data_IF_540110114545
#
_entry.id   IF_540110114545
#
_cell.length_a   1.000
_cell.length_b   1.000
_cell.length_c   1.000
_cell.angle_alpha   90.00
_cell.angle_beta   90.00
_cell.angle_gamma   90.00
#
_symmetry.space_group_name_H-M   'P 1'
#
loop_
_entity.id
_entity.type
_entity.pdbx_description
1 polymer ?
#
# COMPACT_ATOMS: atom_id res chain seq x y z
N UNK A 1 -4.12 -8.11 -21.51
CA UNK A 1 -3.02 -7.73 -20.24
C UNK A 1 -1.67 -7.04 -20.38
N UNK A 2 -1.36 -7.12 -21.74
CA UNK A 2 0.50 -6.74 -22.43
C UNK A 2 0.60 -5.13 -22.02
N UNK A 3 -1.12 -4.63 -22.74
CA UNK A 3 -0.81 -3.14 -23.09
C UNK A 3 -0.97 -1.92 -21.66
N UNK A 4 -1.68 -2.63 -20.80
CA UNK A 4 -1.34 -1.90 -19.45
C UNK A 4 -0.12 -1.84 -18.66
N UNK A 5 0.71 -3.12 -19.16
CA UNK A 5 1.46 -3.66 -18.37
C UNK A 5 2.84 -2.80 -19.40
N UNK A 6 3.21 -2.20 -20.24
CA UNK A 6 3.77 -1.51 -21.28
C UNK A 6 3.24 -0.28 -21.48
N UNK A 7 2.15 0.17 -20.62
CA UNK A 7 2.18 1.61 -20.22
C UNK A 7 2.50 1.83 -18.64
N UNK A 8 2.28 0.64 -18.28
CA UNK A 8 2.93 0.63 -16.67
C UNK A 8 4.82 1.64 -16.58
N UNK A 9 5.12 0.60 -17.65
CA UNK A 9 7.03 0.49 -17.90
C UNK A 9 7.06 2.01 -18.23
N UNK A 10 6.03 2.51 -19.26
CA UNK A 10 6.43 3.93 -19.69
C UNK A 10 6.34 5.02 -18.96
N UNK A 11 5.68 4.48 -17.83
CA UNK A 11 5.26 5.90 -16.97
C UNK A 11 6.38 5.91 -16.24
N UNK A 12 6.82 4.24 -15.64
CA UNK A 12 8.05 4.42 -14.61
C UNK A 12 9.49 4.36 -15.01
N UNK A 13 9.65 4.59 -16.38
CA UNK A 13 10.78 5.31 -16.98
C UNK A 13 10.99 6.44 -17.13
N UNK A 14 9.61 7.32 -17.06
CA UNK A 14 9.75 8.65 -17.17
C UNK A 14 9.51 9.37 -15.23
N UNK A 15 9.57 7.98 -15.16
CA UNK A 15 9.22 8.56 -13.05
C UNK A 15 8.13 9.09 -12.98
N UNK A 16 7.15 8.63 -13.41
CA UNK A 16 5.76 9.02 -13.44
C UNK A 16 4.92 7.98 -12.56
N UNK A 17 5.50 8.15 -11.46
CA UNK A 17 4.82 7.01 -10.35
C UNK A 17 3.68 7.10 -10.08
N UNK A 18 2.71 8.17 -9.62
CA UNK A 18 1.83 7.97 -9.62
C UNK A 18 0.85 7.84 -10.54
N UNK A 19 1.22 7.89 -11.98
CA UNK A 19 0.06 7.56 -13.09
C UNK A 19 0.69 5.81 -13.09
N UNK A 20 1.38 5.41 -12.52
CA UNK A 20 1.94 3.60 -12.83
C UNK A 20 1.42 3.33 -12.00
N UNK A 21 1.59 3.28 -10.64
CA UNK A 21 0.78 2.99 -9.36
C UNK A 21 -1.35 3.40 -9.22
N UNK A 22 -1.87 4.42 -10.61
CA UNK A 22 -3.03 4.69 -11.18
C UNK A 22 -3.49 3.89 -11.73
N UNK A 23 -2.91 3.67 -12.62
CA UNK A 23 -2.66 2.51 -14.15
C UNK A 23 -3.11 0.55 -13.67
N UNK A 24 -2.18 0.67 -12.47
CA UNK A 24 -2.29 -0.59 -12.01
C UNK A 24 -3.68 -0.68 -11.25
N UNK A 25 -3.87 0.23 -10.23
CA UNK A 25 -4.79 0.25 -9.19
C UNK A 25 -6.09 -0.43 -9.95
N UNK A 26 -6.33 0.55 -10.70
CA UNK A 26 -7.72 0.93 -11.34
C UNK A 26 -7.71 -0.59 -12.47
N UNK A 27 -6.51 -0.90 -12.91
CA UNK A 27 -6.75 -2.62 -13.76
C UNK A 27 -7.56 -3.74 -12.37
N UNK A 28 -7.36 -3.45 -10.97
CA UNK A 28 -7.90 -4.13 -10.02
C UNK A 28 -6.95 -5.36 -10.04
N UNK A 29 -6.01 -5.32 -10.14
CA UNK A 29 -5.20 -6.51 -10.55
C UNK A 29 -4.10 -6.44 -9.99
N UNK A 30 -3.78 -7.37 -8.85
CA UNK A 30 -2.63 -6.98 -7.70
C UNK A 30 -1.28 -7.77 -8.28
N UNK A 31 -1.32 -8.52 -9.34
CA UNK A 31 -0.14 -8.48 -9.77
C UNK A 31 0.58 -7.70 -10.71
N UNK A 32 -0.29 -6.68 -10.85
CA UNK A 32 0.19 -5.61 -12.14
C UNK A 32 0.47 -4.55 -10.70
N UNK A 33 -0.17 -4.52 -9.76
CA UNK A 33 0.24 -3.61 -8.62
C UNK A 33 1.71 -3.93 -7.84
N UNK A 34 1.93 -5.24 -7.62
CA UNK A 34 2.90 -5.65 -7.22
C UNK A 34 4.30 -6.06 -8.48
N UNK A 35 3.49 -5.73 -9.82
CA UNK A 35 4.65 -5.59 -10.89
C UNK A 35 5.47 -4.11 -10.51
N UNK A 36 4.14 -3.12 -10.56
CA UNK A 36 4.88 -1.79 -9.83
C UNK A 36 5.83 -1.65 -8.49
N UNK A 37 5.58 -2.45 -7.76
CA UNK A 37 6.14 -2.21 -6.69
C UNK A 37 7.22 -3.10 -6.75
N UNK A 38 7.67 -3.99 -7.41
CA UNK A 38 8.87 -4.77 -7.47
C UNK A 38 9.56 -3.91 -8.31
N UNK A 39 9.17 -3.05 -9.22
CA UNK A 39 10.20 -2.44 -9.95
C UNK A 39 10.68 -0.72 -9.09
N UNK A 40 9.95 -0.78 -8.17
CA UNK A 40 10.41 0.98 -7.73
C UNK A 40 10.47 0.30 -6.32
N UNK A 41 12.02 0.90 -5.56
CA UNK A 41 12.02 0.56 -4.10
C UNK A 41 11.15 1.66 -3.19
N UNK A 42 10.83 1.03 -2.17
CA UNK A 42 9.38 2.08 -1.27
C UNK A 42 10.41 3.23 -0.91
N UNK A 43 11.29 3.09 -0.17
CA UNK A 43 11.91 4.09 0.70
C UNK A 43 12.26 5.03 -0.14
N UNK A 44 13.31 5.00 -1.44
CA UNK A 44 13.53 5.83 -2.88
C UNK A 44 11.86 6.38 -3.15
N UNK A 45 10.78 5.59 -3.21
CA UNK A 45 9.63 6.90 -3.58
C UNK A 45 9.08 7.58 -2.70
N UNK A 46 9.21 7.15 -1.44
CA UNK A 46 8.42 7.92 -0.26
C UNK A 46 9.59 9.27 0.01
N UNK A 47 10.66 9.20 0.02
CA UNK A 47 11.97 9.78 0.01
C UNK A 47 11.65 11.27 -0.46
N UNK A 48 10.65 10.95 -1.83
CA UNK A 48 10.58 12.41 -2.88
C UNK A 48 9.51 12.78 -2.14
N UNK A 49 9.90 14.75 -1.75
CA UNK A 49 9.34 15.51 -1.14
C UNK A 49 8.99 16.45 -2.29
N UNK A 50 7.65 17.15 -2.40
CA UNK A 50 6.51 16.31 -2.06
C UNK A 50 6.35 14.97 -2.81
N UNK A 51 5.55 14.20 -1.31
CA UNK A 51 5.41 12.59 -2.00
C UNK A 51 4.43 12.40 -3.32
N UNK A 52 5.21 11.68 -4.59
CA UNK A 52 4.54 11.56 -5.36
C UNK A 52 3.45 10.75 -5.61
N UNK A 53 2.81 9.78 -4.86
CA UNK A 53 1.71 9.14 -4.77
C UNK A 53 0.51 10.27 -4.05
N UNK A 54 -0.84 10.19 -4.87
CA UNK A 54 -1.58 11.17 -4.36
C UNK A 54 -2.67 10.73 -3.04
N UNK A 55 -3.05 11.23 -2.14
CA UNK A 55 -3.79 10.52 -1.66
C UNK A 55 -4.48 9.66 -1.60
N UNK A 56 -5.69 9.54 -2.96
CA UNK A 56 -6.36 8.55 -3.19
C UNK A 56 -6.16 6.75 -3.66
N UNK A 57 -4.56 7.29 -4.51
CA UNK A 57 -3.63 5.96 -4.63
C UNK A 57 -3.06 5.26 -3.82
N UNK A 58 -2.38 6.47 -2.57
CA UNK A 58 -1.86 5.63 -0.91
C UNK A 58 -2.94 4.73 -0.68
N UNK A 59 -4.38 5.47 -0.31
CA UNK A 59 -5.76 4.62 0.29
C UNK A 59 -5.61 2.82 -0.66
N UNK A 60 -5.44 3.25 -1.90
CA UNK A 60 -6.18 2.20 -2.59
C UNK A 60 -4.79 1.38 -2.90
N UNK A 61 -3.71 1.68 -2.65
CA UNK A 61 -2.57 0.88 -2.68
C UNK A 61 -2.61 0.03 -1.26
N UNK A 62 -2.96 0.78 -0.23
CA UNK A 62 -3.18 -0.02 1.34
C UNK A 62 -4.21 -1.38 1.35
N UNK A 63 -5.36 -1.21 0.44
CA UNK A 63 -6.18 -1.44 0.36
C UNK A 63 -6.29 -2.95 -0.62
N UNK A 64 -5.42 -2.62 -1.56
CA UNK A 64 -5.29 -3.53 -2.13
C UNK A 64 -4.06 -4.62 -1.90
N UNK A 65 -2.80 -4.09 -1.62
CA UNK A 65 -1.55 -4.89 -0.76
C UNK A 65 -1.87 -5.37 0.02
N UNK A 66 -2.71 -4.89 1.55
CA UNK A 66 -3.32 -5.05 2.40
C UNK A 66 -4.66 -6.09 2.44
N UNK A 67 -4.78 -6.46 1.27
CA UNK A 67 -5.86 -7.63 0.97
C UNK A 67 -5.59 -9.19 1.04
N UNK A 68 -4.12 -9.31 0.52
CA UNK A 68 -3.88 -10.30 0.62
C UNK A 68 -2.27 -10.78 0.96
N UNK A 69 -1.65 -11.18 1.37
CA UNK A 69 -0.59 -11.32 2.33
C UNK A 69 0.25 -12.72 2.08
N UNK A 70 -0.52 -13.22 0.99
CA UNK A 70 0.13 -15.03 0.80
C UNK A 70 1.84 -14.71 0.23
N UNK A 71 1.38 -13.88 -0.55
CA UNK A 71 3.06 -13.42 -1.34
C UNK A 71 3.30 -12.65 -1.14
N UNK A 72 4.73 -12.07 -1.40
CA UNK A 72 5.62 -10.73 -1.14
C UNK A 72 5.70 -10.18 -0.08
N UNK A 73 5.18 -10.70 1.19
CA UNK A 73 4.42 -9.87 2.15
C UNK A 73 5.29 -9.20 2.97
N UNK A 74 6.77 -9.40 3.08
CA UNK A 74 7.65 -8.51 3.27
C UNK A 74 7.69 -6.56 2.35
N UNK A 75 7.69 -6.86 1.19
CA UNK A 75 7.42 -6.33 0.10
C UNK A 75 6.03 -5.35 0.30
N UNK A 76 5.17 -5.60 0.50
CA UNK A 76 3.72 -5.43 0.75
C UNK A 76 3.68 -4.67 2.13
N UNK A 77 4.54 -5.36 3.04
CA UNK A 77 4.47 -4.25 4.81
C UNK A 77 5.38 -3.77 4.46
N UNK A 78 6.15 -3.44 3.85
CA UNK A 78 7.06 -2.05 3.54
C UNK A 78 6.13 -1.25 2.98
N UNK A 79 5.68 -1.16 1.72
CA UNK A 79 5.09 -0.39 0.84
C UNK A 79 3.11 0.11 1.99
N UNK A 80 3.28 -0.79 2.51
CA UNK A 80 2.07 -0.08 3.19
C UNK A 80 2.69 0.35 4.74
N UNK A 81 3.66 0.51 5.32
CA UNK A 81 4.33 1.03 6.47
C UNK A 81 4.92 2.66 5.92
N UNK A 82 5.35 2.80 4.78
CA UNK A 82 5.82 3.74 3.94
C UNK A 82 4.61 4.79 3.42
N UNK A 83 3.07 3.88 2.63
CA UNK A 83 1.93 4.61 3.00
C UNK A 83 1.27 5.24 3.69
N UNK A 84 1.20 4.25 4.93
CA UNK A 84 0.79 4.81 6.18
C UNK A 84 1.85 6.28 6.95
N UNK A 85 2.97 6.65 6.33
CA UNK A 85 3.79 8.03 6.80
C UNK A 85 3.32 8.25 5.78
N UNK A 86 3.06 8.38 4.80
CA UNK A 86 2.53 9.60 3.50
C UNK A 86 1.39 10.06 3.79
N UNK A 87 0.32 9.33 4.62
CA UNK A 87 -0.98 9.06 4.36
C UNK A 87 -1.13 10.65 5.38
N UNK A 88 -2.25 11.68 4.57
CA UNK A 88 -2.93 12.34 5.57
C UNK A 88 -4.19 12.46 5.92
N UNK A 89 -4.61 11.90 7.28
CA UNK A 89 -5.44 11.34 7.98
C UNK A 89 -7.00 12.92 7.62
N UNK A 90 -6.37 13.84 7.44
CA UNK A 90 -7.18 15.32 7.47
C UNK A 90 -7.43 15.17 6.16
N UNK A 91 -6.87 14.81 4.99
CA UNK A 91 -6.91 15.17 3.52
C UNK A 91 -8.57 14.82 3.31
N UNK A 92 -9.53 16.29 2.84
CA UNK A 92 -10.46 16.08 2.60
C UNK A 92 -11.08 15.27 1.47
N UNK A 93 -10.49 14.69 0.58
CA UNK A 93 -11.11 13.45 -0.61
C UNK A 93 -10.50 12.17 0.26
N UNK A 94 -10.09 11.91 1.30
CA UNK A 94 -9.64 10.44 1.53
C UNK A 94 -9.97 10.36 3.36
N UNK A 95 -10.23 11.10 3.82
CA UNK A 95 -11.26 10.93 5.51
C UNK A 95 -11.64 10.55 5.70
N UNK A 96 -13.04 9.91 5.13
CA UNK A 96 -13.90 9.21 5.37
C UNK A 96 -13.84 7.92 5.05
N UNK A 97 -12.56 7.61 3.85
CA UNK A 97 -12.34 6.19 3.54
C UNK A 97 -11.46 5.46 4.55
N UNK A 98 -10.49 6.18 4.34
CA UNK A 98 -8.71 6.19 5.77
C UNK A 98 -9.69 5.17 6.68
N UNK A 99 -10.48 5.63 7.72
CA UNK A 99 -11.03 4.58 9.05
C UNK A 99 -11.12 3.07 7.75
N UNK A 100 -11.97 3.01 7.13
CA UNK A 100 -12.95 2.15 6.87
C UNK A 100 -11.22 1.26 6.12
N UNK A 101 -10.96 1.84 5.46
CA UNK A 101 -9.46 0.95 4.76
C UNK A 101 -8.85 0.40 5.34
N UNK A 102 -8.40 1.20 6.78
CA UNK A 102 -7.52 0.85 7.69
C UNK A 102 -7.84 -0.56 8.54
N UNK A 103 -8.74 -0.27 9.09
CA UNK A 103 -9.82 -1.37 9.84
C UNK A 103 -10.04 -2.90 8.97
N UNK A 104 -10.33 -2.38 7.77
CA UNK A 104 -10.16 -3.84 6.90
C UNK A 104 -9.04 -4.84 6.88
N UNK A 105 -7.71 -3.37 6.61
CA UNK A 105 -6.09 -3.64 6.71
C UNK A 105 -5.95 -4.83 7.93
N UNK A 106 -6.20 -3.75 8.96
CA UNK A 106 -5.82 -4.23 10.14
C UNK A 106 -6.22 -5.78 10.80
N UNK A 107 -7.93 -5.74 10.10
CA UNK A 107 -8.50 -7.57 10.41
C UNK A 107 -7.51 -7.94 9.60
N UNK A 108 -7.23 -7.73 8.23
CA UNK A 108 -6.55 -9.32 7.61
C UNK A 108 -4.66 -9.13 8.06
N UNK A 109 -4.58 -8.21 8.58
CA UNK A 109 -3.21 -8.40 9.26
C UNK A 109 -3.76 -9.56 10.84
N UNK A 110 -3.87 -9.38 11.49
CA UNK A 110 -4.60 -10.02 12.94
C UNK A 110 -4.94 -11.68 12.20
N UNK A 111 -5.43 -11.79 11.25
CA UNK A 111 -6.08 -13.14 10.97
C UNK A 111 -4.61 -13.87 10.55
N UNK A 112 -3.79 -13.05 9.26
CA UNK A 112 -2.73 -13.14 8.96
C UNK A 112 -1.73 -13.83 10.01
N UNK A 113 -1.27 -12.91 11.08
CA UNK A 113 -0.68 -13.07 12.54
C UNK A 113 -1.13 -14.36 12.92
N UNK A 114 -2.22 -14.77 13.18
CA UNK A 114 -2.61 -16.20 13.51
C UNK A 114 -2.56 -17.32 13.15
N UNK A 115 -2.85 -17.18 11.19
CA UNK A 115 -2.82 -18.21 10.78
C UNK A 115 -1.23 -18.40 10.71
N UNK A 116 -0.18 -17.51 10.73
CA UNK A 116 0.79 -18.07 10.08
C UNK A 116 1.85 -17.32 11.28
N UNK A 117 2.07 -17.93 12.21
CA UNK A 117 2.74 -17.16 13.17
C UNK A 117 4.18 -17.43 13.36
N UNK A 118 5.09 -17.87 12.52
CA UNK A 118 5.89 -18.38 12.44
C UNK A 118 6.63 -17.89 10.61
N UNK A 119 5.84 -17.19 10.09
CA UNK A 119 6.29 -16.27 8.97
C UNK A 119 7.18 -15.47 9.10
N UNK A 120 8.17 -15.66 7.90
CA UNK A 120 9.14 -14.27 8.09
C UNK A 120 8.68 -12.77 8.42
N UNK A 121 7.89 -12.60 7.62
CA UNK A 121 7.24 -11.39 7.68
C UNK A 121 5.93 -11.38 8.89
N UNK A 122 6.39 -11.82 9.87
CA UNK A 122 5.47 -11.93 10.91
C UNK A 122 5.95 -10.56 11.91
N UNK A 123 6.59 -10.33 12.27
CA UNK A 123 7.58 -8.81 12.77
C UNK A 123 7.36 -7.89 12.07
N UNK A 124 6.99 -7.53 10.35
CA UNK A 124 6.47 -6.65 10.24
C UNK A 124 5.30 -6.30 10.21
N UNK A 125 4.67 -7.13 10.00
CA UNK A 125 2.96 -7.54 10.10
C UNK A 125 2.28 -7.34 11.50
N UNK A 126 3.03 -7.55 12.57
CA UNK A 126 2.81 -6.70 13.81
C UNK A 126 3.46 -5.78 14.31
N UNK A 127 4.09 -5.21 13.51
CA UNK A 127 4.70 -3.83 13.86
C UNK A 127 3.39 -2.86 12.84
N UNK A 128 2.96 -3.17 11.97
CA UNK A 128 1.91 -2.44 11.03
C UNK A 128 0.48 -2.79 11.83
N UNK A 129 -0.05 -4.15 12.13
CA UNK A 129 -1.18 -3.86 13.63
C UNK A 129 -1.31 -2.49 14.67
N UNK A 130 0.35 -2.45 15.14
CA UNK A 130 0.14 -1.24 16.05
C UNK A 130 -0.36 -0.01 15.63
N UNK A 131 0.62 0.21 14.45
CA UNK A 131 0.74 1.34 13.70
C UNK A 131 -0.85 1.52 13.35
N UNK A 132 -1.05 0.92 13.22
CA UNK A 132 -2.71 1.31 11.98
C UNK A 132 -3.71 1.60 13.45
N UNK A 133 -3.22 0.83 14.44
CA UNK A 133 -4.07 1.06 15.68
C UNK A 133 -3.91 2.26 16.34
N UNK A 134 -2.50 2.49 15.97
CA UNK A 134 -1.98 4.07 16.41
C UNK A 134 -3.11 4.87 15.58
N UNK A 135 -2.77 4.98 14.04
CA UNK A 135 -3.88 6.09 13.35
C UNK A 135 -5.31 5.87 12.99
N UNK A 136 -5.84 4.78 13.62
CA UNK A 136 -7.30 4.50 13.93
C UNK A 136 -8.05 5.57 15.30
N UNK A 137 -7.03 5.46 15.99
CA UNK A 137 -7.60 6.03 17.07
C UNK A 137 -7.57 7.93 17.02
N UNK A 138 -6.31 8.37 15.88
CA UNK A 138 -7.06 9.69 16.03
C UNK A 138 -8.46 10.27 15.21
N UNK A 139 -8.67 8.87 14.77
CA UNK A 139 -10.62 9.53 13.99
C UNK A 139 -12.11 9.16 15.42
N UNK A 140 -11.20 8.61 16.33
CA UNK A 140 -12.41 8.03 17.78
C UNK A 140 -12.38 9.82 18.23
#
# INVERSE_FOLDING_TARGET
>A
MQLIQNQIKSFLSKKQYNAAFQQALTAQNLSLVLYVCENVDPSTLFDINPCPLEQPVLISLIQQIGGDLANQSILKCSYIDEALGALDIQHSSTREHVPKVLLSTLTKLKSFSVAQPNHPAIKHVKKLERVIQGVLRDFE
#
